data_IF_363422701156
#
_entry.id   IF_363422701156
#
_cell.length_a   1.000
_cell.length_b   1.000
_cell.length_c   1.000
_cell.angle_alpha   90.00
_cell.angle_beta   90.00
_cell.angle_gamma   90.00
#
_symmetry.space_group_name_H-M   'P 1'
#
loop_
_entity.id
_entity.type
_entity.pdbx_description
1 polymer ?
#
# COMPACT_ATOMS: atom_id res chain seq x y z
N UNK A 1 9.85 0.62 13.32
CA UNK A 1 8.68 0.52 13.19
C UNK A 1 8.19 -0.72 13.91
N UNK A 2 7.33 -0.43 14.59
CA UNK A 2 6.95 -1.47 15.63
C UNK A 2 5.93 -2.41 15.50
N UNK A 3 6.22 -3.65 15.57
CA UNK A 3 5.03 -4.47 15.38
C UNK A 3 4.64 -5.17 13.78
N UNK A 4 5.66 -4.78 12.84
CA UNK A 4 5.57 -5.30 11.83
C UNK A 4 6.70 -6.57 11.53
N UNK A 5 6.50 -7.46 10.68
CA UNK A 5 7.51 -8.25 10.56
C UNK A 5 8.79 -7.59 8.95
N UNK A 6 9.85 -7.10 10.08
CA UNK A 6 10.70 -5.92 8.76
C UNK A 6 11.35 -7.23 7.93
N UNK A 7 11.83 -8.57 8.04
CA UNK A 7 11.99 -9.18 6.99
C UNK A 7 11.50 -9.55 5.97
N UNK A 8 9.86 -9.48 6.12
CA UNK A 8 8.80 -9.62 5.21
C UNK A 8 8.34 -8.29 4.59
N UNK A 9 8.61 -7.22 5.17
CA UNK A 9 8.29 -5.81 4.47
C UNK A 9 9.38 -5.53 3.99
N UNK A 10 10.68 -5.96 3.90
CA UNK A 10 12.11 -5.46 3.09
C UNK A 10 12.48 -6.35 2.38
N UNK A 11 11.58 -7.25 2.28
CA UNK A 11 12.52 -8.99 1.53
C UNK A 11 12.31 -8.56 -0.01
N UNK A 12 12.29 -7.54 -0.63
CA UNK A 12 12.62 -7.81 -1.98
C UNK A 12 13.01 -5.90 -2.12
N UNK A 13 12.41 -4.72 -1.31
CA UNK A 13 12.52 -3.50 -1.35
C UNK A 13 13.17 -3.05 -0.37
N UNK A 14 14.65 -3.22 -0.30
CA UNK A 14 15.54 -3.14 0.78
C UNK A 14 15.08 -2.62 1.97
N UNK A 15 14.42 -1.27 1.86
CA UNK A 15 14.25 -0.19 3.04
C UNK A 15 12.63 0.31 2.74
N UNK A 16 11.79 -0.76 1.73
CA UNK A 16 10.60 -0.07 1.46
C UNK A 16 10.44 1.31 0.83
N UNK A 17 9.62 2.30 0.59
CA UNK A 17 9.62 3.26 -0.26
C UNK A 17 9.18 4.79 0.81
N UNK A 18 9.80 6.18 0.96
CA UNK A 18 9.85 7.23 1.34
C UNK A 18 9.04 8.41 0.42
N UNK A 19 7.79 9.04 1.07
CA UNK A 19 7.44 10.26 0.31
C UNK A 19 8.52 11.40 0.33
N UNK A 20 8.74 11.50 -1.02
CA UNK A 20 9.82 13.31 -1.03
C UNK A 20 8.38 14.18 -0.37
N UNK A 21 9.16 15.14 0.13
CA UNK A 21 8.97 16.40 1.04
C UNK A 21 7.29 16.25 1.95
N UNK A 22 7.40 15.11 2.33
CA UNK A 22 6.35 14.85 3.37
C UNK A 22 7.14 14.06 4.13
N UNK A 23 6.98 14.46 5.76
CA UNK A 23 6.96 13.25 6.57
C UNK A 23 5.61 13.09 7.36
N UNK A 24 6.35 12.22 8.84
CA UNK A 24 4.96 11.77 9.78
C UNK A 24 4.92 10.25 9.17
N UNK A 25 4.02 9.92 10.20
CA UNK A 25 2.96 9.29 10.17
C UNK A 25 2.52 8.76 8.75
N UNK A 26 2.51 7.38 8.08
CA UNK A 26 1.89 7.16 6.69
C UNK A 26 2.52 7.84 5.77
N UNK A 27 3.60 8.21 5.69
CA UNK A 27 4.81 8.61 4.72
C UNK A 27 5.34 7.60 4.06
N UNK A 28 5.78 6.61 4.62
CA UNK A 28 6.64 5.15 4.37
C UNK A 28 6.00 3.68 4.07
N UNK A 29 6.25 2.90 3.02
CA UNK A 29 5.46 1.93 2.69
C UNK A 29 6.78 1.03 2.78
N UNK A 30 5.95 -0.39 2.93
CA UNK A 30 6.57 -1.64 2.30
C UNK A 30 5.47 -2.51 2.41
N UNK A 31 6.13 -3.40 1.53
CA UNK A 31 5.14 -4.89 0.95
C UNK A 31 4.96 -5.25 1.67
N UNK A 32 3.46 -6.21 2.11
CA UNK A 32 3.33 -6.83 2.93
C UNK A 32 2.91 -8.67 2.73
N UNK A 33 3.00 -9.09 1.18
CA UNK A 33 3.38 -10.32 0.52
C UNK A 33 3.82 -10.31 -0.19
N UNK A 34 4.60 -11.36 -0.23
CA UNK A 34 5.12 -11.92 -1.64
C UNK A 34 4.23 -11.73 -3.07
N UNK A 35 3.41 -11.39 -3.19
CA UNK A 35 2.57 -11.21 -4.29
C UNK A 35 2.75 -9.81 -4.74
N UNK A 36 2.93 -9.15 -3.84
CA UNK A 36 2.67 -7.61 -4.16
C UNK A 36 4.58 -7.13 -4.54
N UNK A 37 4.28 -6.49 -5.67
CA UNK A 37 5.81 -5.86 -6.29
C UNK A 37 5.96 -4.41 -5.79
N UNK A 38 7.02 -4.86 -5.91
CA UNK A 38 7.99 -3.37 -5.65
C UNK A 38 7.47 -2.20 -6.32
N UNK A 39 7.16 -2.10 -7.11
CA UNK A 39 6.43 -0.96 -7.85
C UNK A 39 4.96 -0.65 -7.58
N UNK A 40 4.70 -1.63 -7.56
CA UNK A 40 3.19 -1.61 -6.54
C UNK A 40 2.98 -1.20 -5.15
N UNK A 41 4.06 -1.26 -4.52
CA UNK A 41 4.21 -0.65 -2.93
C UNK A 41 4.29 0.63 -3.11
N UNK A 42 5.35 1.25 -4.02
CA UNK A 42 5.03 2.59 -4.14
C UNK A 42 4.24 3.28 -4.64
N UNK A 43 3.74 2.53 -5.90
CA UNK A 43 2.32 3.14 -6.49
C UNK A 43 1.02 3.49 -5.19
N UNK A 44 0.83 2.20 -4.09
CA UNK A 44 -0.24 2.76 -3.33
C UNK A 44 0.17 3.45 -2.37
N UNK A 45 1.68 3.70 -2.43
CA UNK A 45 2.03 5.23 -1.01
C UNK A 45 1.39 6.16 -1.97
N UNK A 46 1.81 6.41 -3.13
CA UNK A 46 1.64 8.12 -3.46
C UNK A 46 0.53 8.05 -3.91
N UNK A 47 -0.69 6.85 -4.47
CA UNK A 47 -1.55 7.12 -4.88
C UNK A 47 -2.65 7.30 -3.67
N UNK A 48 -2.27 7.06 -2.24
CA UNK A 48 -2.94 6.91 -0.96
C UNK A 48 -3.09 8.61 -0.93
N UNK A 49 -1.37 9.47 -0.93
CA UNK A 49 -1.18 10.91 -0.46
C UNK A 49 -1.74 11.59 -1.52
N UNK A 50 -2.12 11.38 -2.95
CA UNK A 50 -2.69 12.04 -3.76
C UNK A 50 -4.39 12.24 -3.84
N UNK A 51 -5.04 11.36 -3.34
CA UNK A 51 -6.03 10.79 -3.08
C UNK A 51 -6.79 11.69 -2.02
N UNK A 52 -5.58 11.88 -0.89
CA UNK A 52 -6.53 12.08 0.45
C UNK A 52 -5.48 12.99 0.78
N UNK A 53 -4.28 13.20 0.59
CA UNK A 53 -3.37 14.09 1.31
C UNK A 53 -3.08 14.04 2.64
N UNK A 54 -3.22 13.00 2.97
CA UNK A 54 -2.93 12.66 5.14
C UNK A 54 -3.03 11.23 5.15
N UNK A 55 -2.71 10.86 6.47
CA UNK A 55 -2.37 9.50 6.86
C UNK A 55 -4.15 9.48 7.78
N UNK A 56 -4.76 8.54 8.26
CA UNK A 56 -6.14 8.38 8.89
C UNK A 56 -6.35 6.89 8.92
N UNK A 57 -6.42 6.53 10.51
CA UNK A 57 -6.78 5.46 10.41
C UNK A 57 -8.05 4.81 10.42
N UNK A 58 -8.92 5.72 9.44
CA UNK A 58 -10.24 5.63 9.05
C UNK A 58 -10.11 4.42 7.67
N UNK A 59 -11.11 3.51 7.54
CA UNK A 59 -11.14 2.67 6.09
C UNK A 59 -11.32 3.96 4.65
N UNK A 60 -10.10 3.86 4.04
CA UNK A 60 -10.03 4.32 2.92
C UNK A 60 -10.14 3.64 1.31
N UNK A 61 -10.58 3.88 0.93
CA UNK A 61 -10.54 3.00 -0.89
C UNK A 61 -9.62 3.97 -1.72
N UNK A 62 -8.33 3.37 -1.73
CA UNK A 62 -7.47 3.82 -3.03
C UNK A 62 -7.32 3.43 -4.30
N UNK A 63 -7.13 4.09 -5.32
CA UNK A 63 -7.29 3.66 -6.67
C UNK A 63 -5.52 3.77 -7.02
N UNK A 64 -4.93 2.51 -7.41
CA UNK A 64 -3.22 2.78 -7.78
C UNK A 64 -2.97 1.88 -8.71
N UNK A 65 -2.23 2.50 -9.43
CA UNK A 65 -1.50 1.79 -11.07
C UNK A 65 -0.83 0.78 -10.48
N UNK A 66 -0.75 -0.58 -11.14
CA UNK A 66 -0.23 -1.89 -11.11
C UNK A 66 0.60 -1.35 -12.38
N UNK A 67 1.74 -2.41 -12.60
CA UNK A 67 2.54 -2.89 -13.67
C UNK A 67 2.05 -3.12 -14.88
N UNK A 68 0.83 -4.07 -14.86
CA UNK A 68 -0.33 -4.41 -15.32
C UNK A 68 -1.51 -3.43 -15.41
N UNK A 69 -2.53 -3.74 -16.39
CA UNK A 69 -3.74 -2.91 -16.15
C UNK A 69 -4.85 -4.18 -15.31
N UNK A 70 -5.43 -3.72 -14.21
CA UNK A 70 -6.16 -4.63 -13.14
C UNK A 70 -7.17 -5.25 -13.77
N UNK A 71 -8.13 -4.85 -15.13
CA UNK A 71 -8.58 -5.60 -15.94
C UNK A 71 -8.09 -6.99 -16.63
N UNK A 72 -6.64 -6.80 -16.39
CA UNK A 72 -5.89 -8.48 -16.67
C UNK A 72 -5.80 -9.34 -15.91
N UNK A 73 -5.97 -8.99 -14.56
CA UNK A 73 -5.72 -10.10 -13.64
C UNK A 73 -7.20 -10.91 -12.95
N UNK A 74 -6.94 -11.85 -13.29
CA UNK A 74 -8.81 -12.43 -12.86
C UNK A 74 -8.88 -12.30 -11.41
N UNK A 75 -9.83 -11.64 -11.14
CA UNK A 75 -10.52 -11.19 -9.65
C UNK A 75 -9.72 -10.40 -9.00
N UNK A 76 -9.30 -9.73 -9.30
CA UNK A 76 -8.54 -8.27 -9.05
C UNK A 76 -10.00 -7.44 -8.77
N UNK A 77 -9.90 -6.62 -7.68
CA UNK A 77 -11.02 -5.09 -7.72
C UNK A 77 -10.30 -4.20 -8.51
N UNK A 78 -11.25 -3.85 -9.37
CA UNK A 78 -10.66 -2.78 -10.31
C UNK A 78 -11.18 -1.31 -9.81
N UNK A 79 -10.29 -0.09 -10.56
CA UNK A 79 -11.22 1.18 -10.63
C UNK A 79 -10.45 1.59 -11.58
N UNK A 80 -11.11 1.21 -13.19
CA UNK A 80 -11.16 1.60 -14.50
C UNK A 80 -9.36 0.33 -14.36
N UNK A 81 -8.45 0.79 -14.96
CA UNK A 81 -7.05 0.23 -15.12
C UNK A 81 -6.77 -0.39 -13.68
N UNK A 82 -6.66 1.07 -12.85
CA UNK A 82 -6.09 0.75 -11.80
C UNK A 82 -6.55 -0.21 -10.42
N UNK A 83 -5.62 -0.54 -9.88
CA UNK A 83 -6.23 -1.53 -8.76
C UNK A 83 -6.77 -0.91 -7.45
N UNK A 84 -8.00 -1.42 -6.92
CA UNK A 84 -8.65 -0.90 -6.01
C UNK A 84 -7.91 -1.14 -4.43
N UNK A 85 -7.35 -0.79 -3.63
CA UNK A 85 -7.50 -1.10 -2.66
C UNK A 85 -7.65 -0.61 -1.19
N UNK A 86 -7.93 -1.16 -0.46
CA UNK A 86 -8.78 -1.07 1.11
C UNK A 86 -7.93 -0.20 2.48
N UNK A 87 -7.90 0.48 2.75
CA UNK A 87 -6.65 0.95 3.33
C UNK A 87 -7.21 1.49 4.70
N UNK A 88 -6.86 0.89 5.76
CA UNK A 88 -7.21 0.89 7.61
C UNK A 88 -6.27 0.83 8.23
N UNK A 89 -6.02 1.18 9.40
CA UNK A 89 -5.52 1.12 10.50
C UNK A 89 -6.18 0.65 11.52
N UNK A 90 -5.43 -0.69 11.50
CA UNK A 90 -6.69 -2.04 12.61
C UNK A 90 -6.58 -1.49 13.94
N UNK A 91 -7.46 -2.08 14.85
CA UNK A 91 -6.78 -1.74 16.10
C UNK A 91 -5.79 -2.72 16.79
N UNK A 92 -4.84 -2.13 17.23
CA UNK A 92 -3.76 -2.43 17.52
C UNK A 92 -2.51 -2.58 17.13
N UNK A 93 -2.70 -1.57 15.55
CA UNK A 93 -1.56 -1.73 14.77
C UNK A 93 -1.15 -0.29 15.03
N UNK A 94 0.39 -0.67 14.86
CA UNK A 94 1.00 0.96 14.60
C UNK A 94 0.92 1.69 13.00
N UNK A 95 0.71 0.75 12.23
CA UNK A 95 0.93 1.21 10.90
C UNK A 95 -0.57 0.68 10.33
N UNK A 96 -0.68 1.47 8.99
CA UNK A 96 -1.97 1.38 8.12
C UNK A 96 -1.57 -0.08 6.96
N UNK A 97 -2.98 -0.96 7.14
CA UNK A 97 -3.23 -1.40 6.24
C UNK A 97 -3.46 -1.81 4.93
N UNK A 98 -3.26 -1.84 3.64
CA UNK A 98 -3.78 -1.56 2.48
C UNK A 98 -3.89 -3.11 1.78
N UNK A 99 -5.21 -3.42 1.62
CA UNK A 99 -4.95 -4.38 1.36
C UNK A 99 -6.19 -4.68 -0.41
N UNK A 100 -5.90 -5.53 -1.51
CA UNK A 100 -6.78 -5.59 -2.51
C UNK A 100 -6.12 -6.08 -3.72
N UNK A 101 -6.63 -6.08 -5.18
CA UNK A 101 -5.91 -6.47 -6.21
C UNK A 101 -6.31 -7.91 -6.13
N UNK A 102 -4.88 -8.41 -6.31
CA UNK A 102 -5.56 -10.29 -5.85
C UNK A 102 -3.97 -10.29 -5.10
N UNK A 103 -4.35 -10.54 -3.94
CA UNK A 103 -3.07 -10.76 -2.37
C UNK A 103 -2.86 -10.41 -2.32
N UNK A 104 -2.71 -8.74 -2.76
CA UNK A 104 -1.86 -7.75 -2.63
C UNK A 104 -1.69 -7.33 -1.10
N UNK A 105 -0.90 -6.55 -0.52
CA UNK A 105 -0.91 -5.79 0.87
C UNK A 105 0.49 -5.08 1.21
N UNK A 106 0.05 -3.48 1.14
CA UNK A 106 0.74 -2.46 1.37
C UNK A 106 0.75 -2.00 2.76
N UNK A 107 2.03 -2.12 3.76
CA UNK A 107 1.68 -1.65 4.87
C UNK A 107 2.62 0.21 4.42
N UNK A 108 1.69 1.04 5.14
CA UNK A 108 2.02 2.07 5.46
C UNK A 108 2.20 2.75 7.13
N UNK A 109 3.50 3.34 7.05
CA UNK A 109 3.76 4.07 8.60
C UNK A 109 4.33 5.50 8.78
#
# INVERSE_FOLDING_TARGET
MTGVDQSKLYQSCDQGFTLPNRDGFGTHAGRGTPETSCFFTDSVLRAYWDQYGNASPLPRAVSAPGAVDCASVPGAECDGSDFLMHCQQYTGDNWITCTGGQSARVFLW
#
